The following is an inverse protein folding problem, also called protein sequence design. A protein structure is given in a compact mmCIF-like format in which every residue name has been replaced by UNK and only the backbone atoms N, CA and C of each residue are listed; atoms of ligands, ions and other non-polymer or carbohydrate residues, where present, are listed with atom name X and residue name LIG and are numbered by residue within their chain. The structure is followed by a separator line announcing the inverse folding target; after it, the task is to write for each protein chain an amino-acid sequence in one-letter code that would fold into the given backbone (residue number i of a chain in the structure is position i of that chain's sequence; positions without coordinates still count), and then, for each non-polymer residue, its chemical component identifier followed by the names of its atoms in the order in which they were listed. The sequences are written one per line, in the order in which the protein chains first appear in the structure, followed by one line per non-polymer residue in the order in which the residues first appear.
data_IF_307354762581
#
_entry.id   IF_307354762581
#
_cell.length_a   1.000
_cell.length_b   1.000
_cell.length_c   1.000
_cell.angle_alpha   90.00
_cell.angle_beta   90.00
_cell.angle_gamma   90.00
#
_symmetry.space_group_name_H-M   'P 1'
#
loop_
_entity.id
_entity.type
_entity.pdbx_description
1 polymer ?
#
# COMPACT_ATOMS: atom_id res chain seq x y z
N UNK A 1 -11.62 60.14 -24.47
CA UNK A 1 -12.27 59.91 -22.83
C UNK A 1 -12.98 57.74 -23.18
N UNK A 2 -13.07 57.93 -24.36
CA UNK A 2 -14.09 56.40 -24.76
C UNK A 2 -13.06 55.47 -24.84
N UNK A 3 -11.67 55.66 -25.26
CA UNK A 3 -10.20 54.80 -25.36
C UNK A 3 -10.09 54.42 -24.13
N UNK A 4 -9.91 55.30 -23.16
CA UNK A 4 -9.54 54.64 -22.28
C UNK A 4 -10.63 53.97 -21.15
N UNK A 5 -11.46 54.42 -21.14
CA UNK A 5 -12.29 53.32 -20.16
C UNK A 5 -13.03 51.78 -20.89
N UNK A 6 -12.71 51.53 -22.41
CA UNK A 6 -12.25 50.52 -23.25
C UNK A 6 -11.07 50.01 -22.85
N UNK A 7 -9.89 50.56 -22.71
CA UNK A 7 -8.64 49.46 -22.01
C UNK A 7 -9.02 49.28 -20.46
N UNK A 8 -9.40 50.38 -19.85
CA UNK A 8 -9.82 49.83 -18.19
C UNK A 8 -10.50 48.63 -18.50
N UNK A 9 -11.48 48.22 -19.08
CA UNK A 9 -12.43 47.21 -19.55
C UNK A 9 -11.75 45.68 -19.32
N UNK A 10 -10.69 46.04 -20.65
CA UNK A 10 -9.75 44.92 -21.14
C UNK A 10 -9.06 44.60 -20.19
N UNK A 11 -8.40 45.43 -19.68
CA UNK A 11 -7.43 44.62 -18.28
C UNK A 11 -8.00 44.22 -17.43
N UNK A 12 -9.53 44.97 -16.94
CA UNK A 12 -9.94 43.99 -15.66
C UNK A 12 -10.60 42.71 -16.29
N UNK A 13 -11.07 42.40 -17.61
CA UNK A 13 -11.25 41.08 -18.05
C UNK A 13 -10.34 39.84 -18.16
N UNK A 14 -9.05 40.55 -18.45
CA UNK A 14 -7.38 39.69 -18.71
C UNK A 14 -6.99 38.89 -17.31
N UNK A 15 -7.62 40.57 -16.03
CA UNK A 15 -6.92 40.39 -15.19
C UNK A 15 -8.33 38.61 -14.39
N UNK A 16 -8.96 38.88 -14.60
CA UNK A 16 -10.10 37.70 -14.11
C UNK A 16 -10.05 36.50 -15.23
N UNK A 17 -9.60 36.38 -16.27
CA UNK A 17 -9.50 35.41 -17.30
C UNK A 17 -8.04 35.03 -16.42
N UNK A 18 -7.01 35.51 -15.59
CA UNK A 18 -5.82 34.84 -15.58
C UNK A 18 -6.28 34.46 -13.87
N UNK A 19 -6.94 34.97 -13.04
CA UNK A 19 -7.43 34.70 -11.75
C UNK A 19 -8.24 33.16 -12.42
N UNK A 20 -9.34 32.86 -12.98
CA UNK A 20 -9.75 31.64 -13.79
C UNK A 20 -9.12 30.62 -13.45
N UNK A 21 -8.01 31.25 -14.98
CA UNK A 21 -6.85 30.28 -15.33
C UNK A 21 -5.94 29.62 -13.86
N UNK A 22 -5.67 30.29 -13.44
CA UNK A 22 -5.00 30.20 -11.91
C UNK A 22 -5.79 29.16 -11.06
N UNK A 23 -7.27 29.47 -10.96
CA UNK A 23 -7.94 28.63 -10.29
C UNK A 23 -7.89 27.04 -10.18
N UNK A 24 -8.10 27.46 -11.86
CA UNK A 24 -8.29 25.77 -12.57
C UNK A 24 -7.33 25.46 -12.60
N UNK A 25 -6.20 25.51 -12.57
CA UNK A 25 -4.91 25.12 -12.70
C UNK A 25 -4.42 24.17 -11.11
N UNK A 26 -4.83 24.78 -10.29
CA UNK A 26 -4.77 24.77 -8.80
C UNK A 26 -5.58 23.39 -8.64
N UNK A 27 -6.69 23.49 -9.01
CA UNK A 27 -7.40 22.35 -9.14
C UNK A 27 -7.67 20.57 -9.86
N UNK A 28 -7.07 21.10 -11.09
CA UNK A 28 -6.42 20.06 -11.96
C UNK A 28 -5.80 19.53 -11.13
N UNK A 29 -4.53 19.79 -10.54
CA UNK A 29 -3.39 19.60 -9.73
C UNK A 29 -3.38 18.99 -8.58
N UNK A 30 -4.96 19.74 -7.74
CA UNK A 30 -5.58 19.24 -6.77
C UNK A 30 -5.93 17.60 -6.98
N UNK A 31 -6.63 17.54 -8.16
CA UNK A 31 -7.51 16.68 -8.52
C UNK A 31 -6.61 15.68 -9.09
N UNK A 32 -5.64 15.48 -9.31
CA UNK A 32 -4.42 14.55 -9.74
C UNK A 32 -3.33 14.30 -8.91
N UNK A 33 -3.31 15.35 -7.76
CA UNK A 33 -2.26 14.45 -6.36
C UNK A 33 -3.62 13.40 -5.95
N UNK A 34 -4.83 13.89 -5.70
CA UNK A 34 -5.92 13.11 -4.57
C UNK A 34 -5.74 11.54 -6.20
N UNK A 35 -5.77 11.40 -7.69
CA UNK A 35 -6.09 10.48 -8.11
C UNK A 35 -4.55 9.30 -7.63
N UNK A 36 -3.64 10.16 -7.19
CA UNK A 36 -2.07 9.30 -7.47
C UNK A 36 -2.04 9.26 -5.56
N UNK A 37 -2.57 9.58 -5.47
CA UNK A 37 -3.03 9.56 -3.80
C UNK A 37 -3.67 7.90 -3.44
N UNK A 38 -4.64 8.16 -4.22
CA UNK A 38 -5.53 6.88 -4.03
C UNK A 38 -4.91 5.36 -4.53
N UNK A 39 -4.24 5.55 -6.14
CA UNK A 39 -3.66 4.51 -6.50
C UNK A 39 -2.37 4.42 -5.27
N UNK A 40 -1.13 4.74 -4.84
CA UNK A 40 -0.53 4.25 -4.16
C UNK A 40 -1.20 3.67 -3.04
N UNK A 41 -2.26 4.50 -2.28
CA UNK A 41 -2.81 3.67 -1.05
C UNK A 41 -3.26 2.43 -1.51
N UNK A 42 -3.88 1.74 -2.56
CA UNK A 42 -4.32 0.75 -3.03
C UNK A 42 -3.12 -0.45 -3.72
N UNK A 43 -2.13 0.17 -4.21
CA UNK A 43 -0.82 -0.27 -4.33
C UNK A 43 0.07 -1.04 -3.37
N UNK A 44 0.05 0.10 -2.10
CA UNK A 44 0.44 -0.41 -0.86
C UNK A 44 -0.38 -1.43 -0.21
N UNK A 45 -1.80 -1.31 -0.22
CA UNK A 45 -2.93 -2.55 0.31
C UNK A 45 -2.18 -4.08 -0.40
N UNK A 46 -2.22 -3.68 -1.83
CA UNK A 46 -2.30 -4.76 -2.43
C UNK A 46 -0.48 -5.55 -2.47
N UNK A 47 0.35 -4.76 -2.00
CA UNK A 47 1.72 -5.43 -1.58
C UNK A 47 1.69 -5.92 0.07
N UNK A 48 1.18 -5.13 0.63
CA UNK A 48 0.61 -5.68 1.83
C UNK A 48 -0.33 -7.18 2.32
N UNK A 49 -0.75 -6.96 1.00
CA UNK A 49 -1.62 -8.54 1.19
C UNK A 49 -0.91 -9.56 0.83
N UNK A 50 0.23 -9.76 -0.17
CA UNK A 50 1.09 -10.48 -1.05
C UNK A 50 2.09 -10.09 0.20
N UNK A 51 2.77 -9.36 0.66
CA UNK A 51 3.81 -9.69 2.02
C UNK A 51 3.73 -10.44 3.67
N UNK A 52 4.59 -11.24 3.92
CA UNK A 52 3.98 -11.63 5.40
C UNK A 52 5.20 -11.87 6.39
N UNK A 53 5.37 -10.63 7.08
CA UNK A 53 6.65 -10.66 8.35
C UNK A 53 7.00 -11.60 9.34
N UNK A 54 8.10 -12.47 9.24
CA UNK A 54 8.51 -13.15 9.74
C UNK A 54 9.65 -12.83 10.85
N UNK A 55 9.77 -13.43 11.99
CA UNK A 55 11.02 -13.09 13.15
C UNK A 55 12.14 -13.72 12.00
N UNK A 56 13.17 -12.94 12.22
CA UNK A 56 14.86 -13.88 12.42
C UNK A 56 14.97 -14.59 13.50
N UNK A 57 13.93 -15.18 14.32
CA UNK A 57 13.95 -15.88 15.37
C UNK A 57 13.36 -17.54 14.73
N UNK A 58 14.38 -18.03 13.97
CA UNK A 58 13.91 -19.50 13.93
C UNK A 58 13.00 -19.78 15.09
N UNK A 59 11.79 -20.23 15.18
CA UNK A 59 10.95 -20.57 16.26
C UNK A 59 11.53 -22.10 16.57
N UNK A 60 11.75 -22.28 17.60
CA UNK A 60 12.49 -23.38 18.12
C UNK A 60 12.86 -24.50 17.33
N UNK A 61 14.14 -25.03 17.06
CA UNK A 61 15.11 -25.45 16.28
C UNK A 61 14.73 -26.75 16.12
N UNK A 62 13.62 -27.25 16.09
CA UNK A 62 13.81 -28.54 15.76
C UNK A 62 13.34 -29.05 13.97
N UNK A 63 14.48 -28.37 12.96
CA UNK A 63 14.34 -29.21 11.74
C UNK A 63 14.57 -30.86 12.06
N UNK A 64 13.53 -31.11 12.36
CA UNK A 64 13.54 -33.05 12.33
C UNK A 64 13.65 -32.99 10.49
N UNK A 65 14.80 -33.64 9.86
CA UNK A 65 15.07 -34.03 8.78
C UNK A 65 13.59 -34.90 7.85
N UNK A 66 12.45 -35.02 7.24
CA UNK A 66 13.25 -33.48 6.01
C UNK A 66 12.04 -32.07 5.83
N UNK A 67 11.93 -32.14 7.49
CA UNK A 67 11.10 -30.59 7.26
C UNK A 67 11.52 -29.34 7.25
N UNK A 68 11.36 -28.16 6.54
CA UNK A 68 11.25 -26.89 5.98
C UNK A 68 11.84 -25.68 7.68
N UNK A 69 12.46 -24.85 7.56
CA UNK A 69 12.28 -23.98 8.41
C UNK A 69 11.04 -23.57 8.70
N UNK A 70 11.04 -23.53 9.93
CA UNK A 70 9.64 -23.19 10.89
C UNK A 70 9.89 -21.47 10.78
N UNK A 71 9.53 -20.35 10.29
CA UNK A 71 9.78 -19.22 10.62
C UNK A 71 8.56 -18.68 11.56
N UNK A 72 8.42 -18.20 12.56
CA UNK A 72 7.54 -17.50 13.79
C UNK A 72 7.15 -16.08 12.71
N UNK A 73 5.74 -15.82 13.27
CA UNK A 73 5.01 -14.71 12.69
C UNK A 73 5.75 -13.61 13.35
N UNK A 74 6.17 -12.67 13.01
CA UNK A 74 7.01 -11.53 13.54
C UNK A 74 5.62 -10.55 13.89
N UNK A 75 4.68 -9.85 13.23
CA UNK A 75 3.32 -8.98 13.64
C UNK A 75 2.21 -9.82 12.70
N UNK A 76 1.68 -9.26 14.13
CA UNK A 76 -0.11 -10.01 13.46
C UNK A 76 -0.75 -9.32 12.65
N UNK A 77 -1.19 -10.10 11.94
CA UNK A 77 -1.65 -9.81 10.21
C UNK A 77 -3.03 -9.08 10.81
N UNK A 78 -3.69 -8.20 10.47
CA UNK A 78 -4.45 -7.28 11.01
C UNK A 78 -5.74 -7.30 9.29
N UNK A 79 -5.29 -7.61 8.53
CA UNK A 79 -6.37 -8.38 7.40
C UNK A 79 -7.04 -9.67 7.31
N UNK A 80 -8.15 -9.57 7.92
CA UNK A 80 -9.00 -10.86 7.94
C UNK A 80 -9.06 -11.61 6.69
N UNK A 81 -9.08 -11.46 5.98
CA UNK A 81 -9.30 -11.69 4.44
C UNK A 81 -8.35 -12.35 4.22
N UNK A 82 -6.71 -11.44 4.55
CA UNK A 82 -5.20 -12.61 4.30
C UNK A 82 -5.18 -13.42 5.17
N UNK A 83 -5.87 -13.23 6.46
CA UNK A 83 -5.44 -14.27 7.58
C UNK A 83 -6.03 -15.22 7.49
N UNK A 84 -6.96 -15.58 7.10
CA UNK A 84 -8.27 -16.47 7.30
C UNK A 84 -7.80 -17.24 5.45
N UNK A 85 -7.10 -16.97 4.93
CA UNK A 85 -6.57 -17.35 3.35
C UNK A 85 -5.51 -18.26 3.64
N UNK A 86 -4.21 -17.55 4.67
CA UNK A 86 -3.02 -17.85 4.61
C UNK A 86 -3.64 -18.97 5.74
N UNK A 87 -4.20 -18.85 6.59
CA UNK A 87 -4.68 -20.32 7.36
C UNK A 87 -5.59 -21.65 6.56
N UNK A 88 -6.22 -20.68 5.74
CA UNK A 88 -7.38 -22.03 4.61
C UNK A 88 -5.90 -22.62 3.89
N UNK A 89 -5.11 -22.06 3.28
CA UNK A 89 -4.02 -22.77 2.81
C UNK A 89 -2.61 -23.43 3.21
N UNK A 90 -2.68 -23.58 4.32
CA UNK A 90 -1.79 -24.28 5.41
C UNK A 90 -0.47 -22.87 5.34
N UNK A 91 -0.50 -22.22 4.89
CA UNK A 91 0.64 -21.32 4.51
C UNK A 91 1.09 -20.84 6.42
N UNK A 92 0.16 -20.70 7.35
CA UNK A 92 0.02 -20.22 8.66
C UNK A 92 -0.39 -21.24 9.43
N UNK A 93 0.33 -21.73 10.05
CA UNK A 93 -0.22 -22.42 11.69
C UNK A 93 0.26 -21.90 13.06
N UNK A 94 -0.55 -22.69 14.03
CA UNK A 94 -0.14 -22.46 15.53
C UNK A 94 0.47 -23.62 16.17
N UNK A 95 1.22 -23.20 16.65
CA UNK A 95 1.93 -24.44 17.71
C UNK A 95 2.49 -24.02 18.94
N UNK A 96 1.86 -24.73 19.64
CA UNK A 96 2.29 -23.86 21.09
C UNK A 96 1.27 -22.34 21.32
N UNK A 97 2.33 -21.74 21.65
CA UNK A 97 2.32 -20.24 21.90
C UNK A 97 2.20 -19.40 20.87
N UNK A 98 2.89 -20.07 20.03
CA UNK A 98 3.42 -18.49 18.51
C UNK A 98 2.44 -19.05 17.29
N UNK A 99 2.55 -18.59 16.27
CA UNK A 99 2.01 -18.52 14.66
C UNK A 99 3.32 -18.80 14.01
N UNK A 100 2.98 -19.55 13.52
CA UNK A 100 4.57 -20.29 12.29
C UNK A 100 4.21 -20.06 10.73
N UNK A 101 5.12 -19.64 10.64
CA UNK A 101 4.75 -19.74 8.68
C UNK A 101 5.71 -20.70 8.07
N UNK A 102 5.32 -21.38 6.92
CA UNK A 102 5.94 -22.11 6.21
C UNK A 102 6.47 -21.73 4.86
N UNK A 103 7.70 -21.23 4.77
CA UNK A 103 8.36 -20.12 4.05
C UNK A 103 8.50 -20.76 2.38
N UNK A 104 8.66 -21.57 1.87
CA UNK A 104 8.15 -21.77 0.74
C UNK A 104 7.00 -22.52 0.24
N UNK A 105 6.40 -22.67 1.29
CA UNK A 105 4.82 -22.94 0.66
C UNK A 105 4.46 -21.44 0.47
N UNK A 106 4.66 -20.42 1.37
CA UNK A 106 4.71 -19.26 0.78
C UNK A 106 4.81 -18.46 -0.24
N UNK A 107 6.20 -19.02 -0.23
CA UNK A 107 6.73 -18.67 -1.70
C UNK A 107 6.31 -18.83 -2.96
N UNK A 108 6.09 -19.96 -3.00
CA UNK A 108 5.43 -21.00 -4.38
C UNK A 108 3.90 -20.68 -4.47
N UNK A 109 3.11 -19.77 -3.25
CA UNK A 109 1.43 -19.36 -3.21
C UNK A 109 1.88 -18.27 -3.55
N UNK A 110 3.20 -17.29 -3.82
CA UNK A 110 2.90 -16.37 -4.56
C UNK A 110 2.98 -15.13 -3.46
N UNK A 111 3.62 -15.43 -2.37
CA UNK A 111 3.85 -14.38 -1.04
C UNK A 111 5.41 -14.21 -0.95
N UNK A 112 5.46 -12.68 -0.81
CA UNK A 112 7.00 -12.44 -0.40
C UNK A 112 7.12 -12.70 1.13
N UNK A 113 7.68 -13.19 1.82
CA UNK A 113 8.19 -13.77 3.29
C UNK A 113 9.78 -13.14 3.04
N UNK A 114 8.76 -11.91 4.34
CA UNK A 114 10.50 -10.65 4.85
C UNK A 114 10.78 -11.37 6.10
N UNK A 115 11.96 -11.14 5.99
CA UNK A 115 12.15 -11.34 7.54
C UNK A 115 12.47 -10.14 8.19
N UNK A 116 12.35 -9.40 9.62
CA UNK A 116 12.02 -8.72 10.22
C UNK A 116 12.97 -8.90 11.91
#
# INVERSE_FOLDING_TARGET
MDQERINTKINMLETRIQALETSWRREKFKAEREITRRWEKKERIRANRLTIKVSTEYGDRMAIPPREPEYKLAEFIKDAVKWNSLIKKGLIYRRGDGWYVRKTLAEDGGFLVLEV
#
